data_IF_326637613587
#
_entry.id   IF_326637613587
#
_cell.length_a   1.000
_cell.length_b   1.000
_cell.length_c   1.000
_cell.angle_alpha   90.00
_cell.angle_beta   90.00
_cell.angle_gamma   90.00
#
_symmetry.space_group_name_H-M   'P 1'
#
loop_
_entity.id
_entity.type
_entity.pdbx_description
1 polymer ?
#
# COMPACT_ATOMS: atom_id res chain seq x y z
N UNK A 1 11.17 4.33 13.99
CA UNK A 1 9.64 3.60 15.11
C UNK A 1 8.59 3.12 14.52
N UNK A 2 8.03 2.23 15.02
CA UNK A 2 6.74 2.26 13.92
C UNK A 2 6.15 2.49 15.53
N UNK A 3 4.07 3.05 15.28
CA UNK A 3 3.45 3.17 16.06
C UNK A 3 2.50 2.62 15.24
N UNK A 4 1.95 1.38 16.14
CA UNK A 4 0.28 0.94 15.55
C UNK A 4 -0.73 2.10 16.51
N UNK A 5 -1.72 2.56 15.97
CA UNK A 5 -2.73 3.33 16.55
C UNK A 5 -4.25 2.70 15.77
N UNK A 6 -5.19 2.81 16.75
CA UNK A 6 -6.54 2.31 16.20
C UNK A 6 -6.96 3.98 15.54
N UNK A 7 -7.62 3.59 14.29
CA UNK A 7 -8.20 4.36 12.83
C UNK A 7 -8.60 3.66 11.74
N UNK A 8 -8.69 5.00 10.89
CA UNK A 8 -9.14 4.73 9.74
C UNK A 8 -7.97 5.23 8.88
N UNK A 9 -7.38 4.60 8.29
CA UNK A 9 -6.10 5.00 7.55
C UNK A 9 -6.95 5.87 6.88
N UNK A 10 -7.60 6.23 6.22
CA UNK A 10 -8.35 7.35 5.06
C UNK A 10 -7.97 8.53 5.71
N UNK A 11 -8.31 9.05 7.05
CA UNK A 11 -8.31 9.92 8.10
C UNK A 11 -6.51 9.98 8.87
N UNK A 12 -5.68 9.69 7.93
CA UNK A 12 -4.34 9.60 8.23
C UNK A 12 -3.94 11.40 8.72
N UNK A 13 -3.32 11.62 9.43
CA UNK A 13 -2.04 13.09 9.51
C UNK A 13 -1.18 12.97 8.72
N UNK A 14 -0.52 11.77 8.20
CA UNK A 14 0.72 11.27 7.74
C UNK A 14 0.90 12.43 6.35
N UNK A 15 2.12 12.29 5.72
CA UNK A 15 2.01 12.85 4.38
C UNK A 15 2.02 11.95 2.63
N UNK A 16 1.63 10.95 3.51
CA UNK A 16 1.40 9.64 2.60
C UNK A 16 0.98 8.25 3.48
N UNK A 17 -0.21 7.70 2.02
CA UNK A 17 -0.95 6.69 2.53
C UNK A 17 -0.27 5.61 1.30
N UNK A 18 -0.35 4.43 2.01
CA UNK A 18 0.05 3.59 0.97
C UNK A 18 -1.05 2.33 1.43
N UNK A 19 -1.18 1.59 -0.47
CA UNK A 19 -1.79 0.34 -0.48
C UNK A 19 -0.72 -0.64 -1.24
N UNK A 20 -1.24 -1.91 -0.85
CA UNK A 20 -0.77 -2.98 -1.58
C UNK A 20 -2.23 -2.91 -2.57
N UNK A 21 -1.52 -2.92 -3.88
CA UNK A 21 -2.74 -3.12 -5.26
C UNK A 21 -1.78 -4.33 -6.07
N UNK A 22 -2.47 -4.70 -6.86
CA UNK A 22 -2.45 -6.04 -8.30
C UNK A 22 -1.94 -5.25 -9.29
N UNK A 23 -1.47 -5.97 -9.97
CA UNK A 23 -1.51 -5.78 -10.89
C UNK A 23 -2.09 -5.97 -12.48
N UNK A 24 -3.55 -6.52 -12.13
CA UNK A 24 -4.03 -6.18 -12.96
C UNK A 24 -5.28 -5.19 -13.40
N UNK A 25 -4.72 -4.18 -12.69
CA UNK A 25 -5.61 -2.87 -12.70
C UNK A 25 -7.05 -2.96 -12.17
N UNK A 26 -7.47 -4.06 -10.84
CA UNK A 26 -8.25 -3.97 -10.03
C UNK A 26 -8.43 -3.55 -9.52
N UNK A 27 -9.63 -2.59 -8.81
CA UNK A 27 -9.87 -1.95 -7.48
C UNK A 27 -10.89 -1.78 -7.03
N UNK A 28 -11.53 -2.68 -6.34
CA UNK A 28 -13.35 -3.05 -6.15
C UNK A 28 -13.19 -3.82 -4.91
N UNK A 29 -12.76 -3.82 -3.80
CA UNK A 29 -12.78 -4.69 -2.52
C UNK A 29 -12.30 -4.05 -1.33
N UNK A 30 -12.17 -3.58 -0.23
CA UNK A 30 -11.36 -4.09 0.72
C UNK A 30 -11.10 -2.22 1.01
N UNK A 31 -9.96 -1.91 1.42
CA UNK A 31 -9.23 -0.34 0.77
C UNK A 31 -9.45 -0.03 0.44
N UNK A 32 -8.85 -0.65 -0.64
CA UNK A 32 -8.67 -0.04 -2.40
C UNK A 32 -9.72 0.50 -2.89
N UNK A 33 -11.02 -0.14 -2.83
CA UNK A 33 -12.08 0.41 -3.11
C UNK A 33 -13.07 1.58 -2.53
N UNK A 34 -12.71 1.79 -0.83
CA UNK A 34 -12.31 2.87 -0.33
C UNK A 34 -11.83 3.93 -0.67
N UNK A 35 -10.40 3.95 -1.06
CA UNK A 35 -9.38 4.71 -1.83
C UNK A 35 -10.24 5.16 -2.80
N UNK A 36 -10.71 4.58 -3.68
CA UNK A 36 -11.23 5.21 -5.16
C UNK A 36 -12.69 5.33 -4.86
N UNK A 37 -13.30 5.24 -3.87
CA UNK A 37 -14.80 6.49 -3.54
C UNK A 37 -13.85 7.59 -2.95
N UNK A 38 -12.84 7.81 -2.13
CA UNK A 38 -12.75 8.96 -1.75
C UNK A 38 -11.60 9.95 -2.93
N UNK A 39 -10.47 9.45 -3.62
CA UNK A 39 -10.12 9.87 -4.43
C UNK A 39 -9.69 8.70 -5.77
N UNK A 40 -11.04 9.28 -6.85
CA UNK A 40 -11.39 8.73 -7.77
C UNK A 40 -9.90 8.64 -8.82
N UNK A 41 -9.15 9.23 -8.66
CA UNK A 41 -8.19 9.92 -10.04
C UNK A 41 -7.09 9.00 -9.18
N UNK A 42 -6.59 8.40 -8.42
CA UNK A 42 -6.06 7.10 -7.80
C UNK A 42 -6.01 5.97 -8.53
N UNK A 43 -7.70 5.78 -8.75
CA UNK A 43 -7.92 4.89 -9.84
C UNK A 43 -7.44 4.67 -11.17
N UNK A 44 -7.88 6.13 -11.54
CA UNK A 44 -7.52 6.48 -12.74
C UNK A 44 -6.15 6.64 -13.04
N UNK A 45 -5.66 7.15 -12.57
CA UNK A 45 -3.85 7.03 -12.99
C UNK A 45 -3.24 5.37 -12.87
N UNK A 46 -3.71 4.73 -12.05
CA UNK A 46 -3.27 3.00 -11.93
C UNK A 46 -3.57 2.30 -12.69
N UNK A 47 -5.06 2.97 -13.32
CA UNK A 47 -5.92 1.95 -14.32
C UNK A 47 -4.90 2.58 -15.61
N UNK A 48 -4.41 3.52 -15.87
CA UNK A 48 -3.28 4.30 -17.19
C UNK A 48 -2.30 4.15 -16.87
N UNK A 49 -1.65 3.35 -15.79
CA UNK A 49 -0.15 2.68 -15.50
C UNK A 49 -0.78 1.18 -15.66
N UNK A 50 -1.33 0.33 -15.37
CA UNK A 50 -1.37 -1.16 -15.74
C UNK A 50 -1.42 -1.10 -17.18
N UNK A 51 -2.28 -0.46 -17.92
CA UNK A 51 -2.92 -0.48 -18.90
C UNK A 51 -1.40 -0.11 -20.18
N UNK A 52 -0.42 0.87 -19.56
CA UNK A 52 0.66 1.17 -20.51
C UNK A 52 1.87 -0.46 -20.08
N UNK A 53 1.56 -1.15 -19.37
CA UNK A 53 3.07 -2.18 -18.73
C UNK A 53 2.05 -3.44 -18.82
N UNK A 54 3.25 -4.58 -19.36
CA UNK A 54 2.44 -5.96 -18.62
C UNK A 54 2.35 -6.14 -17.22
N UNK A 55 1.03 -6.81 -16.65
CA UNK A 55 1.38 -7.01 -15.59
C UNK A 55 2.52 -7.78 -14.58
N UNK A 56 3.23 -8.71 -14.91
CA UNK A 56 4.58 -8.84 -14.48
C UNK A 56 5.74 -8.31 -14.14
N UNK A 57 5.61 -7.07 -15.16
CA UNK A 57 6.50 -6.02 -14.99
C UNK A 57 6.25 -4.80 -14.11
N UNK A 58 5.25 -5.05 -13.48
CA UNK A 58 4.40 -3.92 -12.66
C UNK A 58 4.80 -4.42 -10.98
N UNK A 59 5.64 -5.92 -10.67
CA UNK A 59 5.67 -6.65 -9.85
C UNK A 59 6.97 -5.82 -8.47
N UNK A 60 6.67 -5.13 -7.25
CA UNK A 60 7.48 -4.62 -6.74
C UNK A 60 7.90 -3.03 -6.86
N UNK A 61 6.93 -2.35 -8.22
CA UNK A 61 7.30 -1.37 -8.34
C UNK A 61 6.21 -0.37 -7.68
N UNK A 62 6.30 0.78 -7.04
CA UNK A 62 5.49 1.93 -6.61
C UNK A 62 4.61 2.61 -7.61
N UNK A 63 3.50 3.19 -7.50
CA UNK A 63 3.20 4.34 -8.06
C UNK A 63 2.59 5.09 -7.02
N UNK A 64 3.45 6.32 -7.20
CA UNK A 64 2.66 8.06 -6.13
C UNK A 64 1.74 8.62 -6.96
N UNK A 65 0.87 8.83 -6.07
CA UNK A 65 -0.47 9.68 -7.43
C UNK A 65 -0.65 10.72 -5.92
N UNK A 66 -0.43 11.98 -6.36
CA UNK A 66 -1.01 13.10 -5.64
C UNK A 66 -2.16 13.74 -5.48
N UNK A 67 -3.17 13.58 -4.45
CA UNK A 67 -4.40 13.52 -3.94
C UNK A 67 -4.79 15.29 -3.41
N UNK A 68 -5.43 15.63 -3.65
CA UNK A 68 -6.09 17.11 -3.26
C UNK A 68 -6.89 16.78 -2.24
N UNK A 69 -7.61 18.10 -1.49
CA UNK A 69 -8.73 17.89 -0.22
C UNK A 69 -8.32 16.64 0.69
N UNK A 70 -7.35 16.34 1.11
CA UNK A 70 -7.17 15.53 2.16
C UNK A 70 -5.94 16.10 3.44
N UNK A 71 -5.83 15.25 4.19
CA UNK A 71 -4.62 15.64 5.12
C UNK A 71 -3.54 15.34 4.90
N UNK A 72 -3.31 14.15 3.71
CA UNK A 72 -2.07 13.47 3.14
C UNK A 72 -2.04 14.37 1.68
N UNK A 73 -1.12 14.21 1.00
CA UNK A 73 -0.57 14.59 0.02
C UNK A 73 -0.63 13.55 -1.39
N UNK A 74 -0.39 12.41 -1.08
CA UNK A 74 -0.05 10.97 -1.62
C UNK A 74 -0.78 9.60 -0.85
N UNK A 75 -1.29 9.23 -2.44
CA UNK A 75 -1.58 8.17 -2.00
C UNK A 75 -0.70 7.02 -2.50
N UNK A 76 0.13 5.96 -2.46
CA UNK A 76 1.38 5.43 -2.98
C UNK A 76 0.49 3.57 -2.65
N UNK A 77 0.36 3.55 -4.25
CA UNK A 77 0.01 2.15 -4.63
C UNK A 77 1.50 1.12 -4.43
N UNK A 78 1.78 0.21 -3.59
CA UNK A 78 2.46 -0.52 -3.68
C UNK A 78 2.27 -2.03 -4.51
N UNK A 79 2.63 -2.36 -6.03
CA UNK A 79 2.42 -3.47 -6.57
C UNK A 79 2.85 -4.71 -6.07
N UNK A 80 2.24 -5.37 -5.02
CA UNK A 80 2.34 -6.51 -4.19
C UNK A 80 1.85 -7.81 -4.65
N UNK A 81 0.68 -7.50 -6.05
CA UNK A 81 0.56 -9.07 -5.87
C UNK A 81 0.40 -9.54 -7.24
N UNK A 82 0.30 -10.30 -8.30
CA UNK A 82 0.18 -10.47 -9.79
C UNK A 82 -1.15 -10.36 -9.97
N UNK A 83 -1.76 -10.82 -9.35
CA UNK A 83 -3.19 -12.11 -9.61
C UNK A 83 -4.03 -10.79 -8.38
N UNK A 84 -5.46 -11.15 -8.29
CA UNK A 84 -6.22 -11.19 -7.46
C UNK A 84 -7.54 -11.88 -7.02
N UNK A 85 -8.26 -11.91 -5.78
CA UNK A 85 -9.34 -12.68 -6.04
C UNK A 85 -9.80 -12.87 -4.35
N UNK A 86 -10.57 -13.82 -4.07
CA UNK A 86 -11.25 -14.51 -2.84
C UNK A 86 -10.81 -15.96 -2.80
N UNK A 87 -10.07 -16.76 -3.13
CA UNK A 87 -9.85 -17.85 -3.01
C UNK A 87 -8.85 -18.12 -2.17
N UNK A 88 -8.57 -18.69 -1.50
CA UNK A 88 -7.99 -19.42 -0.35
C UNK A 88 -6.37 -19.85 -0.69
N UNK A 89 -5.94 -19.03 -1.71
CA UNK A 89 -4.11 -18.66 -2.38
C UNK A 89 -3.56 -17.86 -1.93
N UNK A 90 -1.93 -17.43 -1.63
CA UNK A 90 -0.99 -16.64 -1.20
C UNK A 90 -1.30 -16.10 -2.42
N UNK A 91 -1.98 -14.30 -2.65
CA UNK A 91 -2.02 -13.53 -4.08
C UNK A 91 -0.69 -13.05 -3.15
N UNK A 92 -0.35 -12.18 -2.87
CA UNK A 92 0.77 -11.11 -1.80
C UNK A 92 2.26 -11.94 -2.21
N UNK A 93 2.55 -11.57 -3.37
CA UNK A 93 4.09 -11.72 -3.49
C UNK A 93 4.92 -10.94 -2.19
N UNK A 94 5.34 -11.42 -1.42
CA UNK A 94 6.22 -10.78 -0.40
C UNK A 94 7.33 -10.42 -0.59
N UNK A 95 8.27 -10.74 -1.99
CA UNK A 95 9.38 -10.17 -2.27
C UNK A 95 8.84 -8.99 -3.03
N UNK A 96 8.11 -8.77 -4.01
CA UNK A 96 7.39 -7.79 -4.37
C UNK A 96 6.78 -6.60 -3.48
N UNK A 97 6.18 -7.20 -2.27
CA UNK A 97 5.66 -6.11 -1.47
C UNK A 97 6.81 -5.57 -1.21
N UNK A 98 8.25 -6.47 -0.40
CA UNK A 98 9.00 -6.06 0.57
C UNK A 98 9.56 -4.48 -0.59
N UNK A 99 9.92 -4.80 -1.81
CA UNK A 99 10.73 -3.58 -3.14
C UNK A 99 9.91 -3.14 -2.94
N UNK A 100 8.52 -2.51 -3.00
CA UNK A 100 7.59 -1.76 -3.03
C UNK A 100 7.99 -0.65 -1.60
N UNK A 101 7.79 -1.49 -0.33
CA UNK A 101 8.02 -0.72 0.58
C UNK A 101 9.46 -0.26 0.97
N UNK A 102 10.59 -0.99 0.48
CA UNK A 102 11.64 -0.55 0.69
C UNK A 102 12.22 0.74 -0.63
N UNK A 103 11.05 0.76 -1.50
CA UNK A 103 11.26 1.59 -2.53
C UNK A 103 10.58 3.45 -1.77
N UNK A 104 9.31 2.91 -1.11
CA UNK A 104 8.54 3.57 -0.23
C UNK A 104 9.67 4.73 0.66
N UNK A 105 9.74 3.86 1.37
CA UNK A 105 10.95 4.32 2.51
C UNK A 105 11.57 5.24 2.21
N UNK A 106 12.25 4.72 1.02
CA UNK A 106 13.50 5.62 0.50
C UNK A 106 13.07 6.98 -0.58
N UNK A 107 11.72 6.70 -1.21
CA UNK A 107 11.25 8.42 -1.42
C UNK A 107 10.78 8.63 -0.50
N UNK A 108 10.24 8.54 0.54
CA UNK A 108 9.49 9.10 2.14
C UNK A 108 10.34 10.02 2.55
N UNK A 109 11.66 9.32 2.77
CA UNK A 109 12.85 10.02 3.94
C UNK A 109 13.86 11.26 2.78
N UNK A 110 13.99 10.45 1.31
CA UNK A 110 14.64 11.48 0.52
C UNK A 110 13.64 12.61 0.86
N UNK A 111 12.41 13.07 0.82
CA UNK A 111 11.89 14.18 0.73
C UNK A 111 11.26 14.46 2.04
N UNK A 112 11.86 13.62 2.88
CA UNK A 112 11.31 14.37 4.88
C UNK A 112 10.01 13.90 4.85
N UNK A 113 8.72 13.44 4.19
CA UNK A 113 7.65 12.73 3.85
C UNK A 113 7.16 11.85 5.28
N UNK A 114 6.08 12.18 5.91
CA UNK A 114 6.00 11.07 6.83
C UNK A 114 5.00 9.62 5.94
N UNK A 115 4.75 8.82 6.55
CA UNK A 115 4.16 7.49 6.09
C UNK A 115 3.38 7.12 7.10
N UNK A 116 1.78 6.36 6.68
CA UNK A 116 1.17 6.11 7.07
C UNK A 116 0.51 4.43 6.44
N UNK A 117 0.64 3.47 6.87
CA UNK A 117 0.11 1.89 6.01
C UNK A 117 -0.95 1.47 7.12
N UNK A 118 -1.72 0.61 6.70
CA UNK A 118 -2.81 0.00 6.76
C UNK A 118 -2.57 -1.22 7.48
N UNK A 119 -2.75 -1.81 8.81
CA UNK A 119 -2.85 -2.79 9.98
C UNK A 119 -3.16 -4.52 8.63
N UNK A 120 -2.40 -5.22 8.65
CA UNK A 120 -3.04 -6.15 7.39
C UNK A 120 -2.47 -5.86 6.19
N UNK A 121 -1.59 -5.11 5.78
CA UNK A 121 -0.99 -4.84 4.46
C UNK A 121 -0.84 -5.73 3.97
N UNK A 122 -1.02 -6.39 2.49
CA UNK A 122 -1.01 -7.44 2.02
C UNK A 122 -1.64 -9.09 2.57
N UNK A 123 -2.23 -8.56 3.82
CA UNK A 123 -2.36 -9.87 4.44
C UNK A 123 -4.26 -10.06 4.48
N UNK A 124 -4.70 -8.96 4.17
CA UNK A 124 -6.52 -9.10 4.17
C UNK A 124 -6.76 -10.45 3.08
N UNK A 125 -7.46 -9.84 1.71
CA UNK A 125 -7.93 -10.52 1.09
C UNK A 125 -6.75 -10.86 0.18
N UNK A 126 -5.69 -10.67 0.31
CA UNK A 126 -4.37 -11.06 -0.24
C UNK A 126 -3.60 -12.31 0.28
N UNK A 127 -4.34 -13.04 1.54
CA UNK A 127 -3.62 -14.17 2.22
C UNK A 127 -2.64 -14.51 2.46
N UNK A 128 -1.56 -12.87 2.47
CA UNK A 128 -0.89 -12.72 3.39
C UNK A 128 -0.39 -13.30 4.42
N UNK A 129 0.96 -13.57 5.57
CA UNK A 129 1.17 -13.80 6.98
C UNK A 129 1.48 -12.47 7.77
N UNK A 130 0.44 -11.53 8.31
CA UNK A 130 0.89 -10.37 9.10
C UNK A 130 2.01 -10.80 10.19
N UNK A 131 2.03 -11.63 11.16
CA UNK A 131 2.90 -12.29 11.97
C UNK A 131 3.64 -12.58 11.60
N UNK A 132 3.81 -13.38 11.03
CA UNK A 132 5.11 -14.38 10.62
C UNK A 132 6.26 -13.79 9.47
N UNK A 133 5.04 -12.81 8.21
CA UNK A 133 5.97 -12.74 7.21
C UNK A 133 6.14 -10.94 7.32
N UNK A 134 4.83 -9.96 7.14
CA UNK A 134 4.89 -8.66 6.48
C UNK A 134 4.96 -8.03 7.72
N UNK A 135 4.95 -8.46 9.02
CA UNK A 135 5.10 -7.12 10.11
C UNK A 135 6.52 -7.27 10.56
N UNK A 136 7.26 -8.66 10.60
CA UNK A 136 8.57 -8.64 10.72
C UNK A 136 9.24 -7.95 9.74
N UNK A 137 8.80 -8.18 8.47
CA UNK A 137 9.72 -7.35 7.37
C UNK A 137 9.32 -5.97 7.51
N UNK A 138 8.53 -5.04 7.52
CA UNK A 138 8.09 -3.65 7.71
C UNK A 138 8.63 -3.47 8.75
N UNK A 139 8.89 -3.98 10.31
CA UNK A 139 9.99 -3.69 11.44
C UNK A 139 11.52 -3.53 10.65
N UNK A 140 12.03 -4.54 9.89
CA UNK A 140 13.43 -4.23 9.03
C UNK A 140 13.15 -3.60 8.25
N UNK A 141 12.69 -2.56 7.31
CA UNK A 141 12.21 -1.89 6.34
C UNK A 141 12.42 -0.77 7.18
N UNK A 142 11.55 -0.27 8.13
CA UNK A 142 11.30 0.84 8.51
C UNK A 142 12.22 1.09 9.78
N UNK A 143 13.51 0.44 10.19
CA UNK A 143 14.19 0.73 11.65
C UNK A 143 14.88 1.56 11.42
N UNK A 144 14.83 2.59 10.87
CA UNK A 144 15.85 3.72 10.99
C UNK A 144 14.85 4.69 10.04
N UNK A 145 13.35 4.94 10.17
CA UNK A 145 12.57 5.77 9.45
C UNK A 145 11.06 5.33 10.56
N UNK A 146 10.53 6.48 10.30
CA UNK A 146 9.10 6.34 11.22
C UNK A 146 8.06 6.03 10.41
N UNK A 147 7.13 5.32 10.90
CA UNK A 147 5.96 4.53 9.83
C UNK A 147 4.70 4.91 11.19
N UNK A 148 3.46 4.93 11.08
CA UNK A 148 2.39 4.85 11.48
C UNK A 148 1.70 3.94 10.23
N UNK A 149 1.19 2.66 11.83
CA UNK A 149 0.26 1.60 11.24
C UNK A 149 -0.76 2.09 11.95
N UNK A 150 -2.21 2.39 11.14
CA UNK A 150 -3.27 2.27 11.24
C UNK A 150 -4.32 1.25 11.37
N UNK A 151 -4.58 0.68 12.58
CA UNK A 151 -5.71 -0.52 12.15
C UNK A 151 -7.09 -0.27 12.94
N UNK A 152 -7.70 -0.60 11.89
CA UNK A 152 -9.08 -0.60 12.00
C UNK A 152 -9.87 -1.32 11.96
N UNK A 153 -10.84 -1.38 13.56
CA UNK A 153 -11.44 -2.40 14.28
C UNK A 153 -13.02 -2.28 13.39
N UNK A 154 -13.20 -2.09 12.53
CA UNK A 154 -14.36 -1.96 11.82
C UNK A 154 -15.44 -0.54 11.85
#
# INVERSE_FOLDING_TARGET
MIEIIEGNLLDATEDIIAQQVNCQGVMGSGLAKQIREKHPEVYEWYQAYCDGQKPHDLLGKIQAVLVEHSEYSYVVNIFGQLNYGRQDVLYTDYEALKQGLVKLKDSAKELGLSVALPYNIGCGLANGDWDIVVYPMIKLIFQDYNVTIYKYNG
#
